data_IF_569756990646
#
_entry.id   IF_569756990646
#
_cell.length_a   1.000
_cell.length_b   1.000
_cell.length_c   1.000
_cell.angle_alpha   90.00
_cell.angle_beta   90.00
_cell.angle_gamma   90.00
#
_symmetry.space_group_name_H-M   'P 1'
#
loop_
_entity.id
_entity.type
_entity.pdbx_description
1 polymer ?
#
# COMPACT_ATOMS: atom_id res chain seq x y z
N UNK A 1 37.39 -14.51 -55.72
CA UNK A 1 38.63 -15.39 -56.07
C UNK A 1 38.94 -16.53 -54.74
N UNK A 2 39.01 -17.89 -55.22
CA UNK A 2 39.61 -19.05 -54.86
C UNK A 2 39.43 -18.99 -53.15
N UNK A 3 38.08 -20.12 -52.56
CA UNK A 3 38.38 -21.02 -51.92
C UNK A 3 39.43 -22.07 -51.72
N UNK A 4 39.31 -22.20 -50.15
CA UNK A 4 40.10 -23.40 -49.84
C UNK A 4 39.27 -24.16 -48.67
N UNK A 5 38.86 -25.19 -49.25
CA UNK A 5 38.30 -26.27 -48.33
C UNK A 5 39.59 -26.82 -47.79
N UNK A 6 39.62 -27.24 -46.43
CA UNK A 6 40.15 -28.31 -45.35
C UNK A 6 39.26 -28.72 -44.59
N UNK A 7 39.07 -30.41 -44.87
CA UNK A 7 38.88 -31.28 -44.20
C UNK A 7 39.39 -31.53 -43.22
N UNK A 8 39.12 -31.86 -41.71
CA UNK A 8 40.00 -32.39 -40.91
C UNK A 8 38.29 -33.60 -40.14
N UNK A 9 39.40 -34.85 -40.04
CA UNK A 9 39.18 -36.14 -39.64
C UNK A 9 38.60 -36.15 -38.49
N UNK A 10 37.21 -36.81 -37.91
CA UNK A 10 36.89 -37.44 -36.77
C UNK A 10 37.46 -38.08 -35.78
N UNK A 11 37.66 -38.11 -34.86
CA UNK A 11 37.84 -39.25 -33.90
C UNK A 11 37.09 -39.37 -32.53
N UNK A 12 35.97 -40.33 -32.81
CA UNK A 12 35.59 -41.09 -32.08
C UNK A 12 36.01 -41.66 -30.59
N UNK A 13 35.79 -41.04 -29.67
CA UNK A 13 36.19 -41.64 -28.08
C UNK A 13 34.69 -41.69 -27.51
N UNK A 14 34.03 -42.97 -28.03
CA UNK A 14 33.39 -43.30 -26.84
C UNK A 14 33.08 -43.30 -24.93
N UNK A 15 32.88 -42.10 -24.54
CA UNK A 15 32.44 -41.79 -23.18
C UNK A 15 31.24 -42.81 -22.76
N UNK A 16 31.44 -43.87 -22.02
CA UNK A 16 30.20 -44.06 -21.13
C UNK A 16 29.71 -43.40 -20.07
N UNK A 17 28.25 -42.52 -20.71
CA UNK A 17 27.78 -42.17 -19.63
C UNK A 17 27.20 -42.94 -18.67
N UNK A 18 27.61 -42.91 -17.32
CA UNK A 18 26.90 -43.37 -16.24
C UNK A 18 25.44 -42.59 -16.19
N UNK A 19 24.22 -43.14 -16.20
CA UNK A 19 22.97 -42.40 -15.97
C UNK A 19 23.31 -42.55 -14.40
N UNK A 20 22.97 -41.16 -14.43
CA UNK A 20 22.93 -40.57 -12.72
C UNK A 20 21.47 -40.88 -12.46
N UNK A 21 20.67 -41.80 -11.56
CA UNK A 21 19.30 -41.69 -11.85
C UNK A 21 19.23 -40.19 -10.77
N UNK A 22 18.51 -39.80 -11.46
CA UNK A 22 17.98 -38.04 -10.66
C UNK A 22 16.91 -38.53 -9.49
N UNK A 23 16.78 -38.43 -8.52
CA UNK A 23 15.75 -38.58 -7.23
C UNK A 23 15.12 -37.63 -7.84
N UNK A 24 13.52 -38.13 -7.76
CA UNK A 24 12.52 -37.27 -7.93
C UNK A 24 12.93 -35.63 -6.50
N UNK A 25 13.22 -34.88 -6.81
CA UNK A 25 13.04 -34.10 -5.55
C UNK A 25 11.50 -33.39 -5.40
N UNK A 26 11.83 -33.79 -4.27
CA UNK A 26 10.02 -33.46 -3.71
C UNK A 26 9.83 -31.77 -3.58
N UNK A 27 8.36 -31.22 -4.52
CA UNK A 27 8.44 -30.41 -4.94
C UNK A 27 7.74 -30.19 -3.46
N UNK A 28 8.80 -28.83 -3.12
CA UNK A 28 7.62 -27.90 -1.42
C UNK A 28 6.36 -28.01 -1.97
N UNK A 29 5.49 -28.25 -0.71
CA UNK A 29 4.02 -28.05 -0.76
C UNK A 29 3.94 -26.52 -0.78
N UNK A 30 3.07 -25.97 -1.50
CA UNK A 30 2.44 -24.86 -1.36
C UNK A 30 2.07 -24.90 0.05
N UNK A 31 2.87 -23.80 0.65
CA UNK A 31 2.37 -22.78 1.96
C UNK A 31 1.14 -22.61 1.72
N UNK A 32 0.01 -22.79 2.27
CA UNK A 32 -1.03 -22.11 2.15
C UNK A 32 -0.90 -21.14 3.37
N UNK A 33 -0.76 -19.91 2.53
CA UNK A 33 -0.84 -18.32 3.73
C UNK A 33 -2.20 -18.03 4.02
N UNK A 34 -2.67 -19.10 5.59
CA UNK A 34 -4.30 -18.05 5.14
C UNK A 34 -4.34 -17.09 5.06
N UNK A 35 -5.28 -16.96 4.49
CA UNK A 35 -6.08 -15.59 3.62
C UNK A 35 -6.53 -14.96 4.54
N UNK A 36 -5.72 -13.97 5.00
CA UNK A 36 -6.46 -13.06 6.28
C UNK A 36 -7.63 -12.67 6.07
N UNK A 37 -8.56 -12.80 6.74
CA UNK A 37 -10.00 -12.18 5.85
C UNK A 37 -9.65 -10.68 6.02
N UNK A 38 -10.19 -10.25 4.93
CA UNK A 38 -10.06 -8.90 4.30
C UNK A 38 -11.19 -8.16 5.11
N UNK A 39 -10.56 -7.00 5.29
CA UNK A 39 -11.68 -5.79 6.10
C UNK A 39 -13.02 -5.58 5.41
N UNK A 40 -14.00 -6.25 5.47
CA UNK A 40 -15.20 -5.97 4.92
C UNK A 40 -15.75 -4.10 5.31
N UNK A 41 -15.60 -3.61 4.35
CA UNK A 41 -15.93 -1.99 4.28
C UNK A 41 -17.22 -1.90 5.21
N UNK A 42 -18.05 -2.95 4.84
CA UNK A 42 -19.42 -2.60 5.49
C UNK A 42 -19.24 -2.75 7.19
N UNK A 43 -18.16 -3.76 7.71
CA UNK A 43 -17.92 -3.05 9.15
C UNK A 43 -17.08 -2.70 10.03
N UNK A 44 -16.55 -1.28 8.87
CA UNK A 44 -16.45 -0.69 9.21
C UNK A 44 -16.92 1.22 8.74
N UNK A 45 -18.51 0.53 7.80
CA UNK A 45 -19.14 1.93 7.47
C UNK A 45 -19.20 2.90 8.83
N UNK A 46 -19.58 3.75 8.66
CA UNK A 46 -19.87 4.93 9.83
C UNK A 46 -18.71 6.22 9.27
N UNK A 47 -18.74 7.18 10.73
CA UNK A 47 -18.08 8.30 10.68
C UNK A 47 -16.83 7.81 11.84
N UNK A 48 -15.46 8.03 11.43
CA UNK A 48 -14.94 8.14 12.37
C UNK A 48 -13.98 8.95 12.49
N UNK A 49 -13.88 9.69 13.71
CA UNK A 49 -12.68 11.02 14.24
C UNK A 49 -11.12 10.42 14.00
N UNK A 50 -10.45 11.33 13.01
CA UNK A 50 -8.79 10.62 12.66
C UNK A 50 -8.30 11.44 13.10
N UNK A 51 -7.17 11.30 14.31
CA UNK A 51 -6.01 12.19 14.28
C UNK A 51 -4.63 12.29 13.67
N UNK A 52 -4.22 12.66 13.26
CA UNK A 52 -2.66 12.63 12.34
C UNK A 52 -2.09 13.14 13.01
N UNK A 53 -0.83 12.75 13.40
CA UNK A 53 0.35 13.46 13.89
C UNK A 53 1.32 13.48 12.72
N UNK A 54 1.73 14.26 12.42
CA UNK A 54 2.93 14.73 10.96
C UNK A 54 4.03 16.01 11.63
N UNK A 55 4.93 16.35 10.83
CA UNK A 55 5.36 17.50 10.94
C UNK A 55 5.00 18.45 9.80
N UNK A 56 5.44 19.81 10.55
CA UNK A 56 5.26 21.12 9.74
C UNK A 56 6.42 20.84 8.83
N UNK A 57 6.35 21.95 7.73
CA UNK A 57 7.60 22.61 7.03
C UNK A 57 8.47 23.30 7.62
N UNK A 58 8.61 23.50 8.99
CA UNK A 58 9.79 23.96 10.16
C UNK A 58 9.83 22.88 11.12
N UNK A 59 9.80 21.51 10.58
CA UNK A 59 10.12 19.96 10.99
C UNK A 59 9.34 20.49 12.74
N UNK A 60 8.08 20.94 12.58
CA UNK A 60 7.46 21.09 14.47
C UNK A 60 6.71 20.21 14.10
N UNK A 61 6.15 19.20 15.18
CA UNK A 61 4.97 18.41 15.36
C UNK A 61 3.74 18.99 15.50
N UNK A 62 2.80 18.50 14.61
CA UNK A 62 1.72 19.09 14.58
C UNK A 62 0.55 18.06 14.90
N UNK A 63 -0.53 18.37 15.34
CA UNK A 63 -1.61 17.29 14.62
C UNK A 63 -2.93 17.55 13.97
N UNK A 64 -3.13 17.29 12.87
CA UNK A 64 -4.21 17.54 12.21
C UNK A 64 -5.78 16.63 12.39
N UNK A 65 -6.52 17.42 12.65
CA UNK A 65 -7.90 16.67 13.00
C UNK A 65 -8.58 16.36 11.61
N UNK A 66 -9.19 15.05 11.54
CA UNK A 66 -10.17 14.98 10.21
C UNK A 66 -11.37 14.44 10.58
N UNK A 67 -12.44 13.98 9.67
CA UNK A 67 -13.29 13.01 9.84
C UNK A 67 -13.28 12.06 8.65
N UNK A 68 -13.30 10.83 8.87
CA UNK A 68 -13.21 9.77 8.01
C UNK A 68 -14.97 9.15 7.75
N UNK A 69 -15.60 8.99 6.68
CA UNK A 69 -16.68 8.82 6.81
C UNK A 69 -17.19 7.13 5.53
N UNK A 70 -17.41 6.38 6.15
CA UNK A 70 -17.09 5.70 5.35
C UNK A 70 -18.99 5.01 5.16
N UNK A 71 -19.13 5.35 3.60
CA UNK A 71 -20.49 4.66 3.39
C UNK A 71 -20.91 3.71 3.85
N UNK A 72 -22.07 3.31 3.97
CA UNK A 72 -22.76 1.78 4.36
C UNK A 72 -22.71 1.04 3.33
N UNK A 73 -22.93 1.49 1.95
CA UNK A 73 -22.57 0.63 0.96
C UNK A 73 -20.81 -0.26 0.85
N UNK A 74 -20.22 0.30 1.23
CA UNK A 74 -18.65 0.02 1.53
C UNK A 74 -18.05 0.74 0.24
N UNK A 75 -18.84 1.36 -0.41
CA UNK A 75 -18.18 1.74 -1.90
C UNK A 75 -17.17 3.36 -1.77
N UNK A 76 -17.87 3.94 -1.11
CA UNK A 76 -17.57 5.46 -1.35
C UNK A 76 -16.62 5.78 0.22
N UNK A 77 -15.80 6.83 0.29
CA UNK A 77 -15.30 7.29 1.62
C UNK A 77 -15.20 8.67 0.99
N UNK A 78 -15.08 9.23 1.83
CA UNK A 78 -15.04 10.81 2.26
C UNK A 78 -14.01 11.32 3.28
N UNK A 79 -12.86 11.99 3.13
CA UNK A 79 -12.23 12.70 4.37
C UNK A 79 -13.05 13.98 4.23
N UNK A 80 -13.14 14.50 5.69
CA UNK A 80 -13.76 15.79 5.99
C UNK A 80 -12.90 16.43 6.21
N UNK A 81 -12.29 17.91 6.22
CA UNK A 81 -11.20 18.66 7.21
C UNK A 81 -12.20 20.00 7.39
N UNK A 82 -12.10 20.37 9.02
CA UNK A 82 -12.72 21.42 9.01
C UNK A 82 -12.99 23.07 8.27
N UNK A 83 -13.60 23.37 7.66
CA UNK A 83 -14.28 24.67 7.00
C UNK A 83 -13.61 24.37 5.76
N UNK A 84 -13.65 23.20 4.98
CA UNK A 84 -13.46 23.09 3.94
C UNK A 84 -14.08 21.92 2.80
N UNK A 85 -14.41 21.69 1.78
CA UNK A 85 -15.02 20.66 0.84
C UNK A 85 -15.01 19.45 1.65
N UNK A 86 -15.67 18.22 1.33
CA UNK A 86 -15.49 17.02 1.67
C UNK A 86 -14.61 16.43 0.26
N UNK A 87 -13.61 15.79 0.55
CA UNK A 87 -12.39 15.26 -0.09
C UNK A 87 -12.68 13.98 -0.57
N UNK A 88 -13.07 13.53 -1.76
CA UNK A 88 -13.68 12.32 -1.92
C UNK A 88 -12.23 11.29 -1.90
N UNK A 89 -12.26 10.25 -1.44
CA UNK A 89 -11.13 8.98 -0.77
C UNK A 89 -10.98 7.83 -1.47
N UNK A 90 -10.28 7.84 -1.93
CA UNK A 90 -10.33 6.37 -3.08
C UNK A 90 -9.51 5.09 -1.87
N UNK A 91 -9.96 3.65 -2.22
CA UNK A 91 -9.75 2.78 -1.63
C UNK A 91 -8.61 2.45 -2.68
N UNK A 92 -6.79 1.99 -2.41
CA UNK A 92 -6.26 1.65 -2.89
C UNK A 92 -5.94 0.06 -2.81
N UNK A 93 -5.79 -0.33 -1.40
CA UNK A 93 -6.19 -1.39 -1.05
C UNK A 93 -6.74 -1.85 -0.02
N UNK A 94 -7.10 -3.47 0.28
CA UNK A 94 -7.46 -3.58 1.45
C UNK A 94 -6.80 -5.31 1.50
N UNK A 95 -6.55 -5.17 2.97
CA UNK A 95 -6.28 -6.83 3.35
C UNK A 95 -6.11 -7.18 4.24
N UNK A 96 -6.24 -8.24 5.49
CA UNK A 96 -5.97 -8.38 6.75
C UNK A 96 -7.51 -7.54 7.43
N UNK A 97 -6.93 -6.80 8.57
CA UNK A 97 -7.07 -5.68 9.17
C UNK A 97 -6.86 -4.55 8.49
N UNK A 98 -6.41 -4.18 7.53
CA UNK A 98 -5.91 -2.85 6.92
C UNK A 98 -6.71 -2.56 5.45
N UNK A 99 -7.10 -1.29 5.54
CA UNK A 99 -7.63 -0.59 4.90
C UNK A 99 -6.23 0.29 4.09
N UNK A 100 -5.94 0.64 2.70
CA UNK A 100 -5.29 1.65 2.45
C UNK A 100 -6.21 2.38 1.56
N UNK A 101 -6.00 3.91 1.64
CA UNK A 101 -6.75 4.91 1.41
C UNK A 101 -5.80 5.91 0.76
N UNK A 102 -6.33 6.72 -0.52
CA UNK A 102 -5.76 8.20 -1.33
C UNK A 102 -6.79 9.10 -1.26
N UNK A 103 -6.40 10.27 -0.40
CA UNK A 103 -7.19 11.47 -0.65
C UNK A 103 -6.21 12.50 -1.40
N UNK A 104 -6.93 13.26 -2.16
CA UNK A 104 -6.26 14.34 -2.86
C UNK A 104 -6.34 14.32 -4.18
N UNK A 105 -5.33 15.57 -5.18
CA UNK A 105 -4.87 16.41 -4.40
C UNK A 105 -5.83 17.89 -3.77
N UNK A 106 -5.62 18.04 -2.74
CA UNK A 106 -6.13 19.28 -2.12
C UNK A 106 -5.42 20.30 -1.42
N UNK A 107 -5.78 21.17 -1.06
CA UNK A 107 -4.70 22.47 -0.37
C UNK A 107 -4.37 21.71 0.52
N UNK A 108 -3.03 22.06 1.29
CA UNK A 108 -2.51 21.35 2.30
C UNK A 108 -3.46 22.29 3.46
N UNK A 109 -3.26 21.68 4.92
CA UNK A 109 -3.70 22.53 6.14
C UNK A 109 -2.62 22.90 6.90
N UNK A 110 -1.14 21.72 6.43
CA UNK A 110 -0.41 22.27 7.06
C UNK A 110 1.13 22.46 6.44
N UNK A 111 0.91 23.30 5.51
CA UNK A 111 1.65 24.25 4.46
C UNK A 111 1.16 24.93 3.31
N UNK A 112 0.50 26.14 3.73
CA UNK A 112 0.22 27.05 3.28
C UNK A 112 0.94 26.93 1.96
N UNK A 113 -0.15 27.00 0.95
CA UNK A 113 0.39 27.42 -0.44
C UNK A 113 0.11 26.05 -1.09
N UNK A 114 0.59 25.11 -0.86
CA UNK A 114 0.95 23.78 -1.58
C UNK A 114 -0.24 22.96 -1.38
N UNK A 115 -0.36 21.98 -2.64
CA UNK A 115 -1.24 21.01 -2.76
C UNK A 115 -0.72 19.74 -2.20
N UNK A 116 -1.19 18.86 -1.53
CA UNK A 116 -0.98 17.71 -0.58
C UNK A 116 -1.95 16.15 -1.48
N UNK A 117 -1.15 15.07 -1.32
CA UNK A 117 -2.33 13.89 -1.80
C UNK A 117 -1.67 12.97 -0.43
N UNK A 118 -2.72 12.92 0.63
CA UNK A 118 -2.70 11.64 1.39
C UNK A 118 -2.66 10.33 0.92
N UNK A 119 -1.91 9.32 1.75
CA UNK A 119 -2.32 7.93 1.50
C UNK A 119 -1.89 7.12 2.79
N UNK A 120 -2.98 6.66 3.09
CA UNK A 120 -3.50 6.03 4.54
C UNK A 120 -3.53 4.89 5.09
N UNK A 121 -2.66 4.30 5.89
CA UNK A 121 -2.95 3.20 5.93
C UNK A 121 -3.64 2.56 7.50
N UNK A 122 -4.55 2.02 7.29
CA UNK A 122 -5.85 2.30 8.41
C UNK A 122 -5.73 0.18 8.78
N UNK A 123 -5.75 0.80 9.61
CA UNK A 123 -6.14 -0.74 10.56
C UNK A 123 -7.16 -0.63 12.00
N UNK A 124 -7.90 -1.23 11.91
CA UNK A 124 -9.48 -1.38 12.41
C UNK A 124 -9.83 -2.04 13.65
N UNK A 125 -10.22 -1.81 14.45
CA UNK A 125 -10.30 -3.19 16.04
C UNK A 125 -10.88 -2.42 16.46
N UNK A 126 -12.52 -2.58 16.49
CA UNK A 126 -13.71 -2.26 17.00
C UNK A 126 -14.04 -0.98 17.03
N UNK A 127 -14.14 0.14 17.90
CA UNK A 127 -14.41 1.67 17.87
C UNK A 127 -13.22 2.22 17.45
N UNK A 128 -12.04 1.19 17.31
CA UNK A 128 -10.61 2.29 17.25
C UNK A 128 -10.11 1.98 16.01
N UNK A 129 -9.11 3.12 15.22
CA UNK A 129 -8.34 3.38 14.21
C UNK A 129 -7.17 3.59 14.43
N UNK A 130 -6.27 2.73 14.18
CA UNK A 130 -4.64 3.35 14.20
C UNK A 130 -4.06 2.77 12.73
N UNK A 131 -2.88 3.63 12.53
CA UNK A 131 -2.19 3.91 10.94
C UNK A 131 -1.51 4.60 10.66
N UNK A 132 -0.86 4.55 9.78
CA UNK A 132 0.21 5.80 9.60
C UNK A 132 -0.38 6.56 8.29
N UNK A 133 0.36 7.78 8.39
CA UNK A 133 0.00 8.82 6.87
C UNK A 133 1.10 8.79 6.27
N UNK A 134 1.34 8.98 4.92
CA UNK A 134 2.38 9.52 3.96
C UNK A 134 1.86 11.13 3.14
N UNK A 135 2.17 12.17 3.31
CA UNK A 135 1.60 13.34 2.31
C UNK A 135 3.04 13.60 1.74
N UNK A 136 2.29 13.76 0.25
CA UNK A 136 2.99 14.16 -0.69
C UNK A 136 2.87 14.99 -1.44
N UNK A 137 3.45 16.24 -0.68
CA UNK A 137 3.39 17.73 -1.44
C UNK A 137 3.87 17.95 -3.11
N UNK A 138 2.82 19.26 -3.39
CA UNK A 138 3.82 19.46 -4.49
C UNK A 138 5.08 20.22 -4.59
N UNK A 139 5.45 20.44 -3.70
CA UNK A 139 7.08 20.83 -4.00
C UNK A 139 8.22 19.30 -4.32
N UNK A 140 7.28 18.06 -3.82
CA UNK A 140 8.03 17.05 -4.39
C UNK A 140 8.48 15.90 -2.48
N UNK A 141 7.99 17.17 -1.84
CA UNK A 141 8.45 16.81 -0.07
C UNK A 141 7.41 15.68 0.29
N UNK A 142 8.35 14.58 0.95
CA UNK A 142 7.36 13.33 1.22
C UNK A 142 7.16 13.34 2.87
N UNK A 143 6.17 13.49 3.96
CA UNK A 143 5.82 13.93 5.27
C UNK A 143 5.47 12.54 5.49
N UNK A 144 6.02 11.66 6.64
CA UNK A 144 5.30 10.36 7.11
C UNK A 144 4.80 10.85 8.68
N UNK A 145 3.49 10.06 9.00
CA UNK A 145 3.04 10.57 10.16
C UNK A 145 2.75 8.95 11.29
N UNK A 146 1.94 9.48 12.03
CA UNK A 146 1.09 8.69 12.95
C UNK A 146 -0.40 8.92 12.25
N UNK A 147 -1.17 8.01 12.51
CA UNK A 147 -3.00 7.97 12.87
C UNK A 147 -3.52 6.85 14.04
N UNK A 148 -4.15 7.54 14.41
CA UNK A 148 -5.15 7.40 15.55
C UNK A 148 -6.73 7.75 15.41
N UNK A 149 -7.61 7.43 15.42
CA UNK A 149 -8.89 7.75 15.81
C UNK A 149 -10.10 6.60 16.26
N UNK A 150 -10.62 6.96 16.31
CA UNK A 150 -12.07 6.44 17.04
C UNK A 150 -13.26 6.39 16.44
N UNK A 151 -14.36 5.69 16.57
CA UNK A 151 -15.62 5.53 15.74
C UNK A 151 -16.57 6.67 16.30
N UNK A 152 -17.28 7.55 15.80
CA UNK A 152 -18.44 8.42 16.54
C UNK A 152 -19.73 7.37 16.75
N UNK A 153 -20.14 7.88 17.43
CA UNK A 153 -21.32 7.54 18.39
C UNK A 153 -22.39 8.48 17.87
#
# INVERSE_FOLDING_TARGET
>A
MRIALLLSTVCLTGYATKAVAQQPTAQPKPVEHPTAASVKLADVAGTWTIESAVKTAAGKDTTVTSELVVAADGKSLVTNLAGRDPIPTRIVASGGDSLVTEAGPFQSVVRAGQTVTTRETLHFKGDNVSGTIEARYSSGDVVKGSIKGTRKK
#
